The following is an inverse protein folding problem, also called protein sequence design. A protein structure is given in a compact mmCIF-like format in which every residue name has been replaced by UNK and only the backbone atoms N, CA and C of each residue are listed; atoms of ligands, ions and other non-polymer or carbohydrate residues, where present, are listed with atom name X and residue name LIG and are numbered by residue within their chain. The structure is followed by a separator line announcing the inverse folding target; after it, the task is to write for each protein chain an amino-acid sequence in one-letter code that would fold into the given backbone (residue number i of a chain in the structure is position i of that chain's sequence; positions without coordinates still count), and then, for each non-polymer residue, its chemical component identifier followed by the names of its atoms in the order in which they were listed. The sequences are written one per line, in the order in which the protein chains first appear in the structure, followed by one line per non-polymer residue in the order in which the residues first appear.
data_IF_806198827247
#
_entry.id   IF_806198827247
#
_cell.length_a   1.000
_cell.length_b   1.000
_cell.length_c   1.000
_cell.angle_alpha   90.00
_cell.angle_beta   90.00
_cell.angle_gamma   90.00
#
_symmetry.space_group_name_H-M   'P 1'
#
loop_
_entity.id
_entity.type
_entity.pdbx_description
1 polymer ?
#
# COMPACT_ATOMS: atom_id res chain seq x y z
N UNK A 1 -1.66 -28.80 -16.32
CA UNK A 1 -0.79 -27.25 -15.49
C UNK A 1 -1.26 -25.89 -16.34
N UNK A 2 -1.50 -24.97 -15.63
CA UNK A 2 -1.78 -23.76 -16.21
C UNK A 2 -1.04 -23.08 -17.04
N UNK A 3 -1.03 -22.71 -18.43
CA UNK A 3 -0.12 -21.97 -19.30
C UNK A 3 0.59 -20.90 -18.96
N UNK A 4 0.43 -20.38 -17.60
CA UNK A 4 1.46 -19.66 -16.97
C UNK A 4 2.66 -20.10 -16.07
N UNK A 5 1.80 -21.16 -15.72
CA UNK A 5 3.35 -22.01 -14.91
C UNK A 5 4.18 -22.58 -15.92
N UNK A 6 3.57 -23.07 -16.91
CA UNK A 6 4.91 -23.93 -17.94
C UNK A 6 5.40 -22.92 -18.37
N UNK A 7 5.35 -21.15 -18.89
CA UNK A 7 6.02 -20.25 -18.78
C UNK A 7 7.00 -20.07 -18.16
N UNK A 8 6.46 -20.26 -16.59
CA UNK A 8 7.77 -19.93 -15.50
C UNK A 8 8.89 -21.53 -15.36
N UNK A 9 8.39 -22.26 -16.20
CA UNK A 9 9.39 -23.16 -16.43
C UNK A 9 10.35 -23.63 -17.35
N UNK A 10 10.08 -22.97 -18.53
CA UNK A 10 10.24 -23.49 -19.70
C UNK A 10 11.05 -22.12 -20.79
N UNK A 11 10.77 -20.82 -19.97
CA UNK A 11 10.91 -19.50 -21.16
C UNK A 11 12.63 -19.31 -20.05
N UNK A 12 13.02 -18.30 -21.03
CA UNK A 12 14.53 -18.03 -20.59
C UNK A 12 14.55 -17.26 -19.58
N UNK A 13 15.09 -17.65 -18.54
CA UNK A 13 15.08 -16.60 -17.18
C UNK A 13 15.18 -15.00 -17.67
N UNK A 14 15.98 -14.66 -18.13
CA UNK A 14 16.14 -13.11 -18.04
C UNK A 14 15.05 -12.29 -18.90
N UNK A 15 14.69 -13.00 -19.95
CA UNK A 15 13.37 -12.27 -20.80
C UNK A 15 12.29 -11.99 -19.37
N UNK A 16 11.61 -13.14 -18.54
CA UNK A 16 10.89 -13.67 -18.25
C UNK A 16 10.96 -12.45 -16.77
N UNK A 17 11.64 -12.46 -16.38
CA UNK A 17 12.54 -11.51 -15.24
C UNK A 17 11.95 -10.14 -15.82
N UNK A 18 12.26 -9.42 -17.03
CA UNK A 18 11.72 -8.43 -17.48
C UNK A 18 10.28 -8.09 -17.62
N UNK A 19 9.86 -9.29 -18.31
CA UNK A 19 8.55 -9.02 -18.75
C UNK A 19 7.57 -8.72 -17.13
N UNK A 20 8.28 -9.62 -15.70
CA UNK A 20 7.46 -9.73 -14.91
C UNK A 20 8.05 -8.34 -14.12
N UNK A 21 8.82 -7.95 -14.28
CA UNK A 21 9.23 -6.59 -13.62
C UNK A 21 8.73 -5.38 -13.56
N UNK A 22 8.77 -5.26 -14.94
CA UNK A 22 8.50 -4.06 -15.82
C UNK A 22 7.25 -3.28 -15.29
N UNK A 23 6.27 -3.80 -15.46
CA UNK A 23 4.80 -3.43 -14.97
C UNK A 23 4.84 -2.76 -13.70
N UNK A 24 5.83 -3.71 -12.41
CA UNK A 24 5.78 -3.25 -11.36
C UNK A 24 6.48 -1.52 -11.30
N UNK A 25 7.56 -1.86 -11.87
CA UNK A 25 8.47 -0.36 -11.71
C UNK A 25 8.25 0.38 -12.43
N UNK A 26 7.29 0.46 -13.38
CA UNK A 26 6.10 1.76 -13.83
C UNK A 26 5.46 2.32 -12.95
N UNK A 27 4.68 1.33 -12.20
CA UNK A 27 3.77 1.45 -11.54
C UNK A 27 3.96 2.02 -10.01
N UNK A 28 5.76 1.37 -9.77
CA UNK A 28 6.16 2.61 -8.58
C UNK A 28 7.06 3.63 -8.89
N UNK A 29 7.22 4.14 -10.28
CA UNK A 29 7.69 5.22 -10.65
C UNK A 29 6.68 6.21 -10.52
N UNK A 30 5.47 6.00 -11.09
CA UNK A 30 4.19 6.35 -10.90
C UNK A 30 4.04 6.93 -9.78
N UNK A 31 3.78 6.15 -8.81
CA UNK A 31 3.25 6.09 -6.96
C UNK A 31 4.60 7.37 -6.53
N UNK A 32 6.11 7.45 -6.98
CA UNK A 32 6.99 7.98 -6.64
C UNK A 32 6.42 9.20 -6.90
N UNK A 33 6.34 9.70 -8.62
CA UNK A 33 5.64 10.84 -8.64
C UNK A 33 4.37 11.30 -8.53
N UNK A 34 3.26 10.21 -7.78
CA UNK A 34 2.13 10.60 -7.02
C UNK A 34 1.92 11.34 -5.98
N UNK A 35 3.46 11.05 -5.06
CA UNK A 35 3.75 11.09 -3.80
C UNK A 35 4.30 12.32 -3.89
N UNK A 36 5.23 13.11 -4.77
CA UNK A 36 5.94 14.55 -4.93
C UNK A 36 5.01 15.62 -5.07
N UNK A 37 4.09 14.66 -6.05
CA UNK A 37 2.18 15.67 -6.58
C UNK A 37 1.60 16.20 -5.54
N UNK A 38 1.80 15.19 -4.27
CA UNK A 38 0.87 15.68 -3.06
C UNK A 38 1.49 16.30 -2.44
N UNK A 39 2.53 16.09 -1.80
CA UNK A 39 3.67 17.16 -1.52
C UNK A 39 3.61 18.80 -1.96
N UNK A 40 3.55 18.68 -3.33
CA UNK A 40 3.34 20.01 -3.72
C UNK A 40 2.11 20.64 -3.79
N UNK A 41 1.32 19.99 -3.96
CA UNK A 41 -0.67 19.90 -3.46
C UNK A 41 -0.21 20.98 -2.04
N UNK A 42 -0.15 19.89 -0.87
CA UNK A 42 -0.21 20.27 0.26
C UNK A 42 0.94 21.52 0.83
N UNK A 43 1.67 21.48 0.15
CA UNK A 43 2.69 23.29 0.14
C UNK A 43 1.94 24.00 -0.09
N UNK A 44 0.69 24.14 -0.92
CA UNK A 44 0.07 25.31 -1.33
C UNK A 44 -0.96 25.81 -0.29
N UNK A 45 -0.74 24.77 1.20
CA UNK A 45 -1.67 25.56 2.21
C UNK A 45 -0.85 25.80 3.37
N UNK A 46 0.07 25.94 2.94
CA UNK A 46 1.16 26.66 4.07
C UNK A 46 2.18 25.30 4.53
N UNK A 47 3.03 25.91 5.63
CA UNK A 47 3.88 25.44 6.37
C UNK A 47 3.53 24.64 7.36
N UNK A 48 2.22 24.62 7.51
CA UNK A 48 1.71 24.31 9.19
C UNK A 48 1.53 22.79 8.52
N UNK A 49 0.70 22.66 7.51
CA UNK A 49 -0.47 21.47 6.59
C UNK A 49 1.14 20.53 6.20
N UNK A 50 1.96 21.27 5.80
CA UNK A 50 3.07 20.42 4.69
C UNK A 50 4.15 19.51 6.16
N UNK A 51 3.79 20.42 6.96
CA UNK A 51 5.16 19.97 8.45
C UNK A 51 4.21 18.64 8.87
N UNK A 52 2.81 18.86 9.11
CA UNK A 52 2.05 18.06 9.45
C UNK A 52 2.21 16.59 8.75
N UNK A 53 1.99 16.64 7.84
CA UNK A 53 2.08 15.31 6.73
C UNK A 53 3.38 14.87 6.98
N UNK A 54 4.24 15.51 6.94
CA UNK A 54 5.86 15.31 7.14
C UNK A 54 5.94 14.56 8.36
N UNK A 55 5.59 14.84 9.66
CA UNK A 55 5.50 14.28 10.83
C UNK A 55 5.11 13.11 11.07
N UNK A 56 3.70 13.10 10.15
CA UNK A 56 2.62 11.56 10.34
C UNK A 56 3.66 10.90 9.39
N UNK A 57 4.42 10.53 8.33
CA UNK A 57 4.96 10.21 7.27
C UNK A 57 5.47 8.83 7.69
N UNK A 58 6.51 9.05 9.19
CA UNK A 58 6.83 7.17 9.44
C UNK A 58 5.88 6.31 9.79
N UNK A 59 4.87 7.07 10.35
CA UNK A 59 3.88 6.00 10.94
C UNK A 59 3.23 5.51 9.81
N UNK A 60 2.27 6.43 8.54
CA UNK A 60 1.96 5.74 7.59
C UNK A 60 2.75 5.10 6.68
N UNK A 61 4.19 4.77 6.69
CA UNK A 61 5.11 4.54 5.92
C UNK A 61 5.31 3.03 6.71
N UNK A 62 5.50 3.20 8.44
CA UNK A 62 5.31 1.90 8.87
C UNK A 62 3.66 0.96 8.84
N UNK A 63 2.97 1.85 8.57
CA UNK A 63 1.43 0.89 8.29
C UNK A 63 1.50 0.39 7.10
N UNK A 64 2.03 0.82 6.03
CA UNK A 64 2.03 0.64 4.83
C UNK A 64 3.41 -0.44 4.40
N UNK A 65 4.11 -0.02 4.80
CA UNK A 65 5.18 -1.72 4.55
C UNK A 65 4.51 -3.16 5.78
N UNK A 66 3.99 -3.00 6.83
CA UNK A 66 3.26 -4.07 7.28
C UNK A 66 2.43 -4.54 6.37
N UNK A 67 1.14 -3.66 5.63
CA UNK A 67 0.52 -4.32 4.98
C UNK A 67 1.08 -5.10 4.14
N UNK A 68 2.15 -4.23 2.24
CA UNK A 68 2.26 -4.48 1.58
C UNK A 68 3.75 -5.31 1.64
N UNK A 69 4.45 -4.78 2.41
CA UNK A 69 6.14 -5.49 2.54
C UNK A 69 5.71 -6.84 3.55
N UNK A 70 5.99 -6.80 4.51
CA UNK A 70 5.82 -8.05 5.46
C UNK A 70 4.30 -9.13 5.28
N UNK A 71 3.18 -8.52 5.17
CA UNK A 71 2.40 -9.62 4.78
C UNK A 71 1.51 -10.26 3.61
N UNK A 72 2.33 -8.38 2.63
CA UNK A 72 1.96 -9.30 1.14
C UNK A 72 3.07 -9.94 0.34
N UNK A 73 4.24 -10.15 1.26
CA UNK A 73 5.69 -10.73 0.87
C UNK A 73 5.04 -11.93 1.08
N UNK A 74 4.76 -12.30 2.27
CA UNK A 74 4.02 -13.51 3.23
C UNK A 74 2.92 -14.45 2.19
N UNK A 75 1.77 -13.78 1.94
CA UNK A 75 1.21 -13.71 0.92
C UNK A 75 1.61 -14.50 -0.21
N UNK A 76 1.70 -13.71 -1.07
CA UNK A 76 2.84 -13.89 -2.65
C UNK A 76 3.11 -14.89 -2.74
N UNK A 77 4.34 -15.80 -1.17
CA UNK A 77 5.27 -16.40 -1.47
C UNK A 77 4.44 -17.92 -1.23
N UNK A 78 3.57 -17.51 -0.12
CA UNK A 78 2.81 -19.00 0.25
C UNK A 78 1.92 -19.33 -0.74
N UNK A 79 0.99 -18.53 -1.61
CA UNK A 79 0.06 -18.63 -2.52
C UNK A 79 1.01 -19.21 -3.57
N UNK A 80 1.99 -18.69 -3.81
CA UNK A 80 2.69 -19.25 -4.96
C UNK A 80 3.10 -20.49 -4.89
N UNK A 81 3.60 -21.15 -3.78
CA UNK A 81 4.26 -22.23 -3.04
C UNK A 81 2.83 -23.61 -3.28
N UNK A 82 1.87 -22.62 -2.89
CA UNK A 82 0.46 -23.79 -2.57
C UNK A 82 0.19 -23.80 -4.05
N UNK A 83 0.20 -23.02 -5.00
CA UNK A 83 -0.18 -23.50 -6.35
C UNK A 83 0.87 -24.10 -6.91
N UNK A 84 2.05 -23.97 -6.70
CA UNK A 84 3.18 -24.79 -7.56
C UNK A 84 3.48 -26.04 -7.17
N UNK A 85 2.20 -26.54 -5.91
CA UNK A 85 2.39 -27.98 -5.80
C UNK A 85 0.51 -28.64 -6.24
N UNK A 86 0.21 -27.65 -6.87
CA UNK A 86 -0.88 -27.57 -7.67
C UNK A 86 -2.07 -27.83 -6.37
N UNK A 87 -2.21 -27.45 -5.18
CA UNK A 87 -2.65 -27.53 -4.14
C UNK A 87 -3.38 -26.10 -3.93
N UNK A 88 -5.06 -26.20 -4.58
CA UNK A 88 -5.53 -24.46 -4.88
C UNK A 88 -6.49 -24.72 -4.16
N UNK A 89 -6.98 -26.05 -3.17
CA UNK A 89 -7.36 -25.36 -1.75
C UNK A 89 -7.33 -25.09 -0.68
N UNK A 90 -5.65 -25.34 -0.74
CA UNK A 90 -4.61 -24.65 0.45
C UNK A 90 -4.77 -23.33 0.14
N UNK A 91 -4.53 -23.13 -1.11
CA UNK A 91 -4.14 -21.37 -1.80
C UNK A 91 -5.06 -20.35 -1.38
N UNK A 92 -6.60 -21.10 -1.51
CA UNK A 92 -8.04 -20.20 -1.18
C UNK A 92 -7.97 -20.10 0.40
N UNK A 93 -7.95 -21.06 0.79
CA UNK A 93 -7.39 -21.06 2.44
C UNK A 93 -6.36 -19.81 2.67
N UNK A 94 -5.54 -19.93 2.46
CA UNK A 94 -4.40 -18.84 2.52
C UNK A 94 -4.85 -17.49 2.22
N UNK A 95 -5.69 -17.61 1.25
CA UNK A 95 -6.41 -15.85 1.11
C UNK A 95 -7.10 -15.62 2.12
N UNK A 96 -7.74 -16.61 2.17
CA UNK A 96 -9.12 -16.50 3.18
C UNK A 96 -8.30 -15.55 4.69
N UNK A 97 -7.30 -16.48 5.12
CA UNK A 97 -6.63 -16.60 6.57
C UNK A 97 -5.84 -14.76 6.29
N UNK A 98 -5.18 -14.19 5.40
CA UNK A 98 -4.62 -13.22 4.75
C UNK A 98 -5.26 -12.03 4.59
N UNK A 99 -6.96 -12.39 4.55
CA UNK A 99 -7.80 -11.00 4.83
C UNK A 99 -8.16 -11.11 6.14
N UNK A 100 -8.70 -12.32 6.90
CA UNK A 100 -8.53 -11.97 8.78
C UNK A 100 -7.68 -11.07 9.24
N UNK A 101 -6.05 -11.54 9.05
CA UNK A 101 -4.98 -10.80 9.14
C UNK A 101 -5.04 -9.31 8.69
N UNK A 102 -5.33 -9.28 7.32
CA UNK A 102 -5.44 -7.70 6.70
C UNK A 102 -6.42 -6.85 8.16
N UNK A 103 -7.75 -7.98 8.13
CA UNK A 103 -8.62 -6.82 9.07
C UNK A 103 -8.06 -6.66 10.18
N UNK A 104 -7.67 -7.78 11.14
CA UNK A 104 -7.41 -7.42 12.62
C UNK A 104 -5.66 -6.64 12.60
N UNK A 105 -4.75 -6.98 11.53
CA UNK A 105 -3.61 -5.96 11.57
C UNK A 105 -3.79 -4.43 11.38
N UNK A 106 -5.04 -3.93 10.51
CA UNK A 106 -5.63 -2.65 10.32
C UNK A 106 -6.34 -1.99 11.83
N UNK A 107 -6.72 -2.99 12.55
CA UNK A 107 -7.71 -2.98 13.86
C UNK A 107 -6.85 -2.26 14.80
N UNK A 108 -5.48 -3.43 14.88
CA UNK A 108 -4.36 -3.29 15.83
C UNK A 108 -3.87 -1.86 15.61
N UNK A 109 -3.35 -1.65 14.30
CA UNK A 109 -2.56 -0.42 14.12
C UNK A 109 -3.65 0.81 14.63
N UNK A 110 -5.50 0.98 14.19
CA UNK A 110 -5.88 2.05 14.62
C UNK A 110 -5.72 2.18 16.38
N UNK A 111 -6.11 1.01 16.88
CA UNK A 111 -6.23 0.99 18.45
C UNK A 111 -4.89 1.51 18.59
N UNK A 112 -3.62 0.71 18.25
CA UNK A 112 -2.34 1.31 18.78
C UNK A 112 -2.18 2.68 18.74
N UNK A 113 -2.45 3.39 17.58
CA UNK A 113 -2.40 4.22 16.93
C UNK A 113 -2.98 5.89 18.12
N UNK A 114 -4.63 5.36 18.22
CA UNK A 114 -5.24 5.96 19.29
C UNK A 114 -4.87 5.94 20.60
N UNK A 115 -3.80 5.31 21.01
CA UNK A 115 -3.18 5.20 22.71
C UNK A 115 -1.85 5.84 22.63
N UNK A 116 -1.60 5.36 21.90
CA UNK A 116 0.06 6.18 21.46
C UNK A 116 0.37 6.76 20.51
N UNK A 117 -0.41 7.77 19.46
CA UNK A 117 -0.15 8.32 18.28
C UNK A 117 0.33 9.97 18.98
N UNK A 118 -0.52 10.15 20.04
CA UNK A 118 -0.13 11.59 20.63
C UNK A 118 1.48 11.28 21.02
N UNK A 119 1.64 10.50 22.18
CA UNK A 119 2.75 10.46 22.54
C UNK A 119 4.38 10.36 21.47
N UNK A 120 4.08 9.28 20.66
CA UNK A 120 4.55 8.92 19.52
C UNK A 120 5.51 10.17 18.32
N UNK A 121 4.02 11.38 18.64
CA UNK A 121 4.61 11.99 17.72
C UNK A 121 4.63 13.45 18.17
N UNK A 122 4.64 13.43 19.28
CA UNK A 122 5.35 14.67 20.39
C UNK A 122 7.04 14.17 20.14
N UNK A 123 7.37 12.82 20.29
CA UNK A 123 8.51 12.23 20.63
C UNK A 123 9.32 13.04 19.32
N UNK A 124 8.58 12.80 18.33
CA UNK A 124 8.83 13.03 16.80
C UNK A 124 9.26 14.79 16.21
N UNK A 125 8.74 15.49 17.82
CA UNK A 125 8.78 16.89 17.62
C UNK A 125 7.40 17.39 17.16
N UNK A 126 6.35 17.17 17.42
CA UNK A 126 4.84 17.68 17.30
C UNK A 126 4.88 18.63 18.14
N UNK A 127 4.33 19.87 17.91
CA UNK A 127 3.84 20.72 18.73
C UNK A 127 2.62 21.45 18.65
N UNK A 128 1.96 21.57 19.73
CA UNK A 128 0.76 22.79 19.35
C UNK A 128 -0.16 22.78 18.17
N UNK A 129 -0.13 23.80 17.01
CA UNK A 129 -0.81 23.48 16.07
C UNK A 129 -0.44 22.04 15.34
N UNK A 130 0.73 22.23 14.83
CA UNK A 130 1.71 20.92 14.15
C UNK A 130 1.45 19.91 14.78
N UNK A 131 1.19 19.55 15.45
CA UNK A 131 0.41 18.18 16.50
C UNK A 131 -0.63 17.81 16.23
N UNK A 132 -1.89 18.32 16.56
CA UNK A 132 -3.33 18.56 16.36
C UNK A 132 -3.34 18.01 14.85
N UNK A 133 -2.80 19.26 13.78
CA UNK A 133 -3.10 18.73 12.57
C UNK A 133 -2.20 17.29 12.20
N UNK A 134 -1.53 16.93 12.64
CA UNK A 134 -1.02 15.66 12.16
C UNK A 134 -1.12 14.37 12.92
N UNK A 135 -1.93 14.28 14.11
CA UNK A 135 -3.22 13.53 14.68
C UNK A 135 -4.36 13.34 13.95
N UNK A 136 -4.53 14.95 13.64
CA UNK A 136 -5.93 14.58 12.32
C UNK A 136 -5.67 13.94 11.06
N UNK A 137 -4.64 14.15 10.63
CA UNK A 137 -4.21 13.37 9.44
C UNK A 137 -3.81 11.94 9.57
N UNK A 138 -3.63 11.48 10.64
CA UNK A 138 -2.69 9.94 10.91
C UNK A 138 -4.32 9.49 11.45
N UNK A 139 -4.89 10.19 11.57
CA UNK A 139 -6.27 9.52 12.26
C UNK A 139 -7.13 8.89 10.74
N UNK A 140 -7.77 9.80 10.39
CA UNK A 140 -8.23 9.92 8.80
C UNK A 140 -7.20 8.78 8.20
N UNK A 141 -6.42 8.86 8.17
CA UNK A 141 -5.44 7.89 7.14
C UNK A 141 -6.06 6.53 7.76
N UNK A 142 -5.74 6.40 9.00
CA UNK A 142 -5.47 5.07 9.97
C UNK A 142 -7.36 4.22 9.81
N UNK A 143 -8.14 5.06 9.71
CA UNK A 143 -9.76 4.65 9.50
C UNK A 143 -9.39 4.36 7.99
N UNK A 144 -8.68 4.75 7.01
CA UNK A 144 -8.90 4.01 5.69
C UNK A 144 -7.77 2.83 5.55
N UNK A 145 -7.18 2.80 6.70
CA UNK A 145 -6.00 1.42 6.46
C UNK A 145 -6.60 -0.24 6.54
N UNK A 146 -7.92 -0.30 6.92
CA UNK A 146 -8.66 -1.45 6.87
C UNK A 146 -8.94 -2.02 5.16
N UNK A 147 -9.48 -0.62 4.38
CA UNK A 147 -8.82 -0.67 2.98
C UNK A 147 -7.92 -0.82 2.28
N UNK A 148 -6.54 -0.20 2.75
CA UNK A 148 -5.20 -0.18 2.31
C UNK A 148 -4.75 -1.61 2.51
N UNK A 149 -5.21 -2.80 4.26
CA UNK A 149 -4.60 -3.65 4.03
C UNK A 149 -5.14 -4.73 3.05
N UNK A 150 -6.47 -4.91 2.91
CA UNK A 150 -6.98 -6.01 1.96
C UNK A 150 -6.77 -5.43 0.62
N UNK A 151 -6.49 -4.20 0.01
CA UNK A 151 -5.87 -3.88 -0.99
C UNK A 151 -4.82 -4.74 -1.16
N UNK A 152 -3.56 -4.05 -0.33
CA UNK A 152 -2.76 -5.24 -0.30
C UNK A 152 -2.36 -6.75 -0.50
N UNK A 153 -3.32 -6.92 0.19
CA UNK A 153 -3.60 -8.64 0.52
C UNK A 153 -4.39 -9.45 -0.65
N UNK A 154 -4.95 -8.50 -1.83
CA UNK A 154 -5.80 -8.87 -2.82
C UNK A 154 -4.68 -9.32 -3.74
N UNK A 155 -3.79 -7.77 -3.84
CA UNK A 155 -2.56 -7.78 -4.50
C UNK A 155 -1.54 -8.85 -4.47
N UNK A 156 -1.77 -8.78 -3.14
CA UNK A 156 -0.14 -10.09 -3.26
C UNK A 156 -0.73 -11.27 -3.15
N UNK A 157 -1.76 -11.71 -3.51
CA UNK A 157 -2.52 -13.14 -4.09
C UNK A 157 -2.50 -12.89 -5.29
N UNK A 158 -2.74 -12.07 -6.20
CA UNK A 158 -2.69 -11.95 -7.73
C UNK A 158 -1.00 -12.36 -7.91
N UNK A 159 -0.23 -11.29 -7.45
CA UNK A 159 1.14 -11.76 -7.92
C UNK A 159 1.90 -13.02 -7.63
N UNK A 160 1.02 -13.54 -6.46
CA UNK A 160 1.28 -15.15 -5.79
C UNK A 160 0.73 -16.08 -7.16
N UNK A 161 -0.11 -15.15 -7.97
CA UNK A 161 -0.88 -16.17 -8.96
C UNK A 161 -0.01 -16.05 -10.30
N UNK A 162 1.09 -15.02 -10.29
CA UNK A 162 1.56 -15.16 -11.13
C UNK A 162 1.17 -13.34 -12.24
N UNK A 163 0.32 -13.10 -11.72
CA UNK A 163 -0.39 -11.76 -12.23
C UNK A 163 0.48 -10.66 -11.90
N UNK A 164 0.97 -10.24 -12.56
CA UNK A 164 1.73 -8.67 -12.17
C UNK A 164 1.43 -7.63 -13.10
N UNK A 165 0.44 -7.64 -13.85
CA UNK A 165 -0.33 -6.78 -14.60
C UNK A 165 -1.33 -6.07 -13.96
N UNK A 166 -2.51 -6.71 -13.47
CA UNK A 166 -3.52 -6.49 -13.20
C UNK A 166 -3.17 -5.67 -12.21
N UNK A 167 -2.64 -5.72 -10.73
CA UNK A 167 -2.02 -4.95 -9.28
C UNK A 167 -1.21 -3.44 -9.95
N UNK A 168 -0.21 -3.86 -11.19
CA UNK A 168 0.44 -2.32 -11.76
C UNK A 168 -0.60 -1.71 -12.47
N UNK A 169 -1.71 -2.13 -13.22
CA UNK A 169 -2.96 -0.81 -13.48
C UNK A 169 -3.53 -0.58 -13.04
N UNK A 170 -4.33 -1.14 -11.63
CA UNK A 170 -4.99 -0.95 -10.95
C UNK A 170 -4.53 0.20 -10.22
N UNK A 171 -3.18 0.37 -9.62
CA UNK A 171 -2.21 1.17 -9.05
C UNK A 171 -2.29 2.62 -9.73
N UNK A 172 -1.97 2.45 -11.32
CA UNK A 172 -1.98 3.46 -12.00
C UNK A 172 -3.30 4.31 -12.28
N UNK A 173 -4.49 3.59 -12.20
CA UNK A 173 -5.70 4.05 -11.96
C UNK A 173 -5.92 4.58 -10.93
N UNK A 174 -5.62 4.17 -10.00
CA UNK A 174 -5.72 4.62 -8.41
C UNK A 174 -4.65 5.82 -8.30
N UNK A 175 -3.51 5.80 -8.45
CA UNK A 175 -3.17 6.90 -8.71
C UNK A 175 -3.11 7.97 -9.26
N UNK A 176 -4.01 7.92 -10.66
CA UNK A 176 -4.51 9.48 -11.40
C UNK A 176 -5.80 9.43 -10.74
N UNK A 177 -6.67 8.44 -9.95
CA UNK A 177 -7.86 9.72 -9.51
C UNK A 177 -7.43 10.14 -7.94
N UNK A 178 -6.62 9.61 -7.41
CA UNK A 178 -5.93 10.10 -6.62
C UNK A 178 -5.55 11.53 -6.71
N UNK A 179 -4.27 11.70 -7.51
CA UNK A 179 -3.92 12.85 -8.45
C UNK A 179 -5.25 14.39 -8.51
N UNK A 180 -6.45 13.41 -8.74
CA UNK A 180 -7.19 14.16 -9.72
C UNK A 180 -7.81 14.59 -8.16
N UNK A 181 -8.66 13.94 -7.21
CA UNK A 181 -8.76 14.63 -6.58
C UNK A 181 -8.57 15.35 -5.56
N UNK A 182 -7.21 15.32 -4.77
CA UNK A 182 -6.12 15.72 -4.51
C UNK A 182 -6.00 17.48 -4.99
N UNK A 183 -6.20 17.55 -6.28
CA UNK A 183 -6.07 18.70 -6.90
C UNK A 183 -7.09 19.80 -6.83
N UNK A 184 -8.51 18.71 -7.27
CA UNK A 184 -9.92 19.11 -6.90
C UNK A 184 -9.95 20.14 -5.67
N UNK A 185 -9.66 19.15 -4.70
CA UNK A 185 -10.10 19.38 -2.95
C UNK A 185 -8.87 20.26 -2.71
N UNK A 186 -7.77 20.32 -3.17
CA UNK A 186 -6.41 21.46 -2.28
C UNK A 186 -6.55 22.53 -2.89
N UNK A 187 -6.73 22.87 -4.35
CA UNK A 187 -7.04 23.70 -5.22
C UNK A 187 -7.82 24.80 -5.40
N UNK A 188 -9.30 24.04 -4.58
CA UNK A 188 -10.42 24.74 -4.58
C UNK A 188 -11.30 24.83 -5.83
N UNK A 189 -10.73 23.62 -6.42
CA UNK A 189 -11.26 23.21 -7.81
C UNK A 189 -13.06 22.62 -7.65
N UNK A 190 -13.47 22.16 -6.48
CA UNK A 190 -14.66 21.66 -6.53
C UNK A 190 -15.52 22.38 -5.51
#
# INVERSE_FOLDING_TARGET
MDKRTEQFLKDPIFPLLIKMSAPNTVAFLINAVVVLAEFWFISQLGITPLAAVTLAFPAIMLTQQMAFGALGGAVTSSIARSLGAADKPRAEKLLWHSLYISCFGALAFLIIFFIFGEPLLRILGGTGALLEESLAYCFVYLLGAIVVWLSGSLTAALRGMGDMQFPAVLTVICAGIQVFFSAGFILGSF
#
